data_IF_826207083735
#
_entry.id   IF_826207083735
#
_cell.length_a   1.000
_cell.length_b   1.000
_cell.length_c   1.000
_cell.angle_alpha   90.00
_cell.angle_beta   90.00
_cell.angle_gamma   90.00
#
_symmetry.space_group_name_H-M   'P 1'
#
loop_
_entity.id
_entity.type
_entity.pdbx_description
1 polymer ?
#
# COMPACT_ATOMS: atom_id res chain seq x y z
N UNK A 1 -2.97 59.68 -42.50
CA UNK A 1 -2.71 60.43 -41.20
C UNK A 1 -3.28 60.06 -39.68
N UNK A 2 -3.08 59.73 -38.87
CA UNK A 2 -1.86 60.12 -37.73
C UNK A 2 -1.73 58.82 -37.44
N UNK A 3 -0.30 58.13 -36.73
CA UNK A 3 0.91 58.03 -36.15
C UNK A 3 0.86 57.46 -35.35
N UNK A 4 1.92 56.45 -35.06
CA UNK A 4 3.23 56.88 -34.91
C UNK A 4 3.60 55.42 -34.37
N UNK A 5 5.14 54.92 -35.25
CA UNK A 5 6.10 54.23 -34.64
C UNK A 5 6.94 54.47 -33.13
N UNK A 6 6.63 53.66 -32.34
CA UNK A 6 7.61 52.92 -30.98
C UNK A 6 7.77 51.80 -30.85
N UNK A 7 8.29 51.19 -30.53
CA UNK A 7 10.15 51.74 -30.86
C UNK A 7 10.50 49.72 -31.00
N UNK A 8 11.11 49.44 -31.55
CA UNK A 8 12.27 48.52 -31.50
C UNK A 8 13.36 48.94 -30.49
N UNK A 9 13.05 48.83 -29.67
CA UNK A 9 14.03 48.72 -28.39
C UNK A 9 14.39 47.26 -27.67
N UNK A 10 15.48 46.20 -28.03
CA UNK A 10 16.09 45.73 -27.25
C UNK A 10 15.71 45.19 -26.24
N UNK A 11 15.42 43.57 -26.51
CA UNK A 11 15.55 42.26 -25.89
C UNK A 11 16.79 42.38 -26.13
N UNK A 12 18.50 42.16 -25.45
CA UNK A 12 19.52 42.07 -25.91
C UNK A 12 19.62 40.10 -25.97
N UNK A 13 20.86 40.00 -26.79
CA UNK A 13 21.25 38.50 -26.68
C UNK A 13 22.04 38.57 -25.40
N UNK A 14 21.54 38.07 -24.77
CA UNK A 14 22.51 37.04 -23.32
C UNK A 14 21.91 35.65 -24.07
N UNK A 15 22.82 34.41 -24.75
CA UNK A 15 23.98 34.09 -24.54
C UNK A 15 23.69 32.77 -22.86
N UNK A 16 24.61 31.73 -23.86
CA UNK A 16 25.16 30.95 -22.99
C UNK A 16 23.76 29.70 -22.42
N UNK A 17 23.21 28.89 -23.63
CA UNK A 17 24.07 27.68 -23.49
C UNK A 17 23.34 26.55 -21.63
N UNK A 18 22.43 26.01 -21.49
CA UNK A 18 22.20 24.95 -20.84
C UNK A 18 21.79 23.63 -21.65
N UNK A 19 22.61 23.22 -21.91
CA UNK A 19 22.38 21.42 -22.47
C UNK A 19 21.77 21.21 -20.87
N UNK A 20 20.51 20.80 -20.62
CA UNK A 20 19.90 19.68 -19.97
C UNK A 20 20.74 18.13 -19.67
N UNK A 21 21.89 18.51 -19.40
CA UNK A 21 22.10 16.81 -19.00
C UNK A 21 21.09 16.45 -18.29
N UNK A 22 20.00 15.67 -18.39
CA UNK A 22 19.48 14.99 -17.97
C UNK A 22 20.03 13.22 -18.08
N UNK A 23 20.70 13.60 -16.80
CA UNK A 23 20.98 12.30 -16.34
C UNK A 23 20.34 11.75 -15.29
N UNK A 24 19.10 11.63 -15.55
CA UNK A 24 18.71 10.86 -14.57
C UNK A 24 18.66 9.44 -14.77
N UNK A 25 19.76 9.44 -13.06
CA UNK A 25 19.95 7.61 -13.13
C UNK A 25 18.50 7.23 -12.48
N UNK A 26 18.32 5.78 -12.52
CA UNK A 26 17.54 5.42 -12.56
C UNK A 26 18.07 5.04 -10.65
N UNK A 27 17.69 5.29 -9.51
CA UNK A 27 18.13 4.64 -7.95
C UNK A 27 18.26 3.11 -8.40
N UNK A 28 19.44 2.55 -7.98
CA UNK A 28 19.99 1.08 -7.82
C UNK A 28 18.76 1.09 -6.91
N UNK A 29 18.09 0.31 -6.89
CA UNK A 29 17.04 -0.48 -6.14
C UNK A 29 18.21 -1.75 -5.10
N UNK A 30 18.83 -1.00 -4.16
CA UNK A 30 19.72 -2.06 -3.30
C UNK A 30 18.93 -2.96 -3.17
N UNK A 31 19.05 -4.57 -3.54
CA UNK A 31 18.81 -5.94 -2.75
C UNK A 31 19.10 -6.16 -1.99
N UNK A 32 19.87 -5.54 -1.22
CA UNK A 32 20.87 -6.49 -0.31
C UNK A 32 20.77 -6.19 0.82
N UNK A 33 19.20 -6.00 1.33
CA UNK A 33 18.86 -5.87 2.81
C UNK A 33 17.48 -6.22 3.13
N UNK A 34 16.98 -7.31 2.41
CA UNK A 34 15.78 -8.11 2.83
C UNK A 34 16.90 -9.68 3.79
N UNK A 35 16.88 -8.66 4.91
CA UNK A 35 16.86 -9.99 6.29
C UNK A 35 15.81 -10.99 5.93
N UNK A 36 16.09 -12.12 6.08
CA UNK A 36 14.68 -13.32 5.88
C UNK A 36 14.25 -13.42 7.27
N UNK A 37 13.16 -12.75 7.47
CA UNK A 37 12.09 -12.38 8.74
C UNK A 37 11.67 -13.76 8.47
N UNK A 38 12.28 -14.54 9.40
CA UNK A 38 12.17 -16.12 9.71
C UNK A 38 10.23 -16.31 10.43
N UNK A 39 9.31 -16.07 9.07
CA UNK A 39 7.76 -15.66 9.24
C UNK A 39 7.50 -17.09 9.85
N UNK A 40 6.94 -17.38 11.33
CA UNK A 40 6.48 -18.60 11.50
C UNK A 40 4.47 -18.40 10.71
N UNK A 41 4.82 -19.65 9.72
CA UNK A 41 3.20 -19.70 8.97
C UNK A 41 2.76 -20.99 9.48
N UNK A 42 1.50 -20.80 9.64
CA UNK A 42 0.40 -22.14 10.33
C UNK A 42 -0.38 -22.09 9.71
N UNK A 43 -0.64 -23.66 9.42
CA UNK A 43 -2.48 -23.76 8.33
C UNK A 43 -3.66 -23.32 8.92
N UNK A 44 -4.61 -22.72 8.33
CA UNK A 44 -5.79 -22.50 8.59
C UNK A 44 -6.63 -23.75 9.23
N UNK A 45 -6.96 -23.02 9.97
CA UNK A 45 -8.07 -24.47 10.43
C UNK A 45 -9.56 -25.11 9.63
N UNK A 46 -9.63 -23.82 8.72
CA UNK A 46 -11.20 -24.12 7.85
C UNK A 46 -10.61 -24.77 6.52
N UNK A 47 -9.80 -23.81 5.59
CA UNK A 47 -9.14 -23.73 4.35
C UNK A 47 -7.63 -24.72 3.94
N UNK A 48 -7.33 -24.94 5.33
CA UNK A 48 -5.77 -25.96 5.35
C UNK A 48 -4.78 -24.29 4.18
N UNK A 49 -5.25 -23.41 4.09
CA UNK A 49 -4.38 -22.80 3.18
C UNK A 49 -3.19 -22.33 4.50
N UNK A 50 -1.85 -21.96 3.93
CA UNK A 50 -0.90 -21.94 4.54
C UNK A 50 -0.69 -20.26 4.89
N UNK A 51 -0.90 -19.72 6.18
CA UNK A 51 -1.10 -18.07 6.21
C UNK A 51 -0.02 -17.87 7.26
N UNK A 52 0.32 -16.60 7.49
CA UNK A 52 1.18 -16.47 8.84
C UNK A 52 0.73 -16.00 9.69
N UNK A 53 1.15 -16.59 11.25
CA UNK A 53 0.62 -16.03 12.00
C UNK A 53 0.22 -15.11 12.59
N UNK A 54 1.18 -14.04 11.83
CA UNK A 54 1.14 -12.44 11.99
C UNK A 54 -0.81 -12.30 11.79
N UNK A 55 -0.92 -12.72 10.64
CA UNK A 55 -2.66 -12.74 10.49
C UNK A 55 -3.76 -12.79 11.31
N UNK A 56 -4.27 -11.61 11.58
CA UNK A 56 -5.80 -12.04 12.58
C UNK A 56 -6.95 -12.98 11.82
N UNK A 57 -6.88 -12.89 10.64
CA UNK A 57 -7.95 -13.66 9.62
C UNK A 57 -7.11 -14.34 8.61
N UNK A 58 -7.82 -15.20 8.14
CA UNK A 58 -7.31 -15.65 6.68
C UNK A 58 -7.62 -15.24 5.47
N UNK A 59 -6.78 -14.91 4.44
CA UNK A 59 -7.08 -14.09 3.33
C UNK A 59 -7.87 -14.82 1.67
N UNK A 60 -8.01 -16.31 2.57
CA UNK A 60 -8.77 -17.61 1.70
C UNK A 60 -10.29 -17.54 1.88
N UNK A 61 -10.46 -17.64 2.86
CA UNK A 61 -11.61 -18.26 3.56
C UNK A 61 -12.25 -17.17 4.33
N UNK A 62 -11.47 -16.24 4.72
CA UNK A 62 -12.28 -15.48 5.82
C UNK A 62 -12.05 -15.96 7.40
N UNK A 63 -11.71 -17.17 7.82
CA UNK A 63 -11.86 -17.46 9.09
C UNK A 63 -11.23 -17.12 10.03
N UNK A 64 -10.95 -16.56 11.58
CA UNK A 64 -10.56 -15.68 12.13
C UNK A 64 -9.50 -16.37 12.68
N UNK A 65 -8.05 -16.07 12.79
CA UNK A 65 -7.01 -17.06 13.12
C UNK A 65 -6.86 -16.28 14.74
N UNK A 66 -7.09 -15.69 15.29
CA UNK A 66 -6.88 -14.62 16.19
C UNK A 66 -8.17 -14.30 17.21
N UNK A 67 -8.37 -14.39 18.20
CA UNK A 67 -9.54 -14.32 18.76
C UNK A 67 -9.63 -12.44 18.92
N UNK A 68 -10.85 -11.91 18.49
CA UNK A 68 -11.16 -10.40 18.13
C UNK A 68 -12.43 -10.16 18.58
N UNK A 69 -12.91 -9.19 18.64
CA UNK A 69 -14.09 -8.92 19.19
C UNK A 69 -14.76 -8.33 18.04
N UNK A 70 -16.35 -8.91 18.26
CA UNK A 70 -17.04 -8.59 16.93
C UNK A 70 -17.42 -7.35 16.56
N UNK A 71 -16.94 -6.71 15.29
CA UNK A 71 -16.90 -4.89 15.47
C UNK A 71 -18.86 -4.27 15.37
N UNK A 72 -19.33 -5.44 15.28
CA UNK A 72 -21.22 -5.05 15.53
C UNK A 72 -21.67 -5.43 17.06
N UNK A 73 -20.99 -5.62 17.82
CA UNK A 73 -21.87 -6.33 19.46
C UNK A 73 -21.16 -6.41 20.36
N UNK A 74 -19.37 -6.63 19.95
CA UNK A 74 -18.35 -6.13 20.62
C UNK A 74 -18.32 -7.95 21.65
N UNK A 75 -18.76 -9.10 20.90
CA UNK A 75 -18.69 -10.23 21.28
C UNK A 75 -17.33 -10.96 20.77
N UNK A 76 -16.75 -11.44 22.33
CA UNK A 76 -15.43 -12.00 21.65
C UNK A 76 -15.62 -13.14 20.61
N UNK A 77 -14.87 -13.14 19.45
CA UNK A 77 -14.94 -14.33 18.79
C UNK A 77 -13.81 -15.33 19.08
N UNK A 78 -14.17 -16.83 18.93
CA UNK A 78 -12.70 -17.61 19.10
C UNK A 78 -11.81 -17.96 17.54
N UNK A 79 -10.88 -18.05 18.07
CA UNK A 79 -10.25 -18.79 17.00
C UNK A 79 -10.85 -20.10 15.93
N UNK A 80 -10.62 -20.18 14.67
CA UNK A 80 -11.53 -20.47 14.25
C UNK A 80 -13.19 -20.51 13.18
N UNK A 81 -13.54 -19.06 14.25
CA UNK A 81 -14.87 -19.05 14.25
C UNK A 81 -15.27 -18.12 12.61
N UNK A 82 -16.02 -18.18 11.64
CA UNK A 82 -16.16 -17.32 10.53
C UNK A 82 -17.14 -16.17 10.54
N UNK A 83 -17.74 -16.63 11.31
CA UNK A 83 -19.22 -15.57 11.64
C UNK A 83 -20.09 -15.45 12.95
N UNK A 84 -20.09 -14.26 13.98
CA UNK A 84 -20.50 -13.75 14.91
C UNK A 84 -21.64 -14.43 15.51
N UNK A 85 -21.63 -16.15 16.83
CA UNK A 85 -22.69 -16.55 16.88
C UNK A 85 -24.28 -15.74 17.03
N UNK A 86 -23.80 -14.29 17.70
CA UNK A 86 -24.88 -13.79 18.20
C UNK A 86 -25.63 -12.99 16.85
N UNK A 87 -24.67 -12.67 16.25
CA UNK A 87 -25.17 -11.62 14.58
C UNK A 87 -25.23 -12.05 13.48
N UNK A 88 -24.23 -13.35 13.18
CA UNK A 88 -24.81 -14.01 12.28
C UNK A 88 -23.55 -13.11 11.02
N UNK A 89 -22.78 -11.59 11.53
CA UNK A 89 -21.32 -11.06 10.85
C UNK A 89 -19.96 -11.48 10.60
N UNK A 90 -19.53 -11.49 9.51
CA UNK A 90 -18.51 -11.86 8.92
C UNK A 90 -17.28 -11.25 10.30
N UNK A 91 -16.76 -11.91 10.27
CA UNK A 91 -15.46 -11.55 11.41
C UNK A 91 -14.26 -10.72 10.58
N UNK A 92 -14.45 -10.44 8.94
CA UNK A 92 -13.44 -10.08 7.90
C UNK A 92 -14.59 -8.92 7.50
N UNK A 93 -14.46 -7.93 7.97
CA UNK A 93 -15.47 -6.50 7.72
C UNK A 93 -15.00 -5.81 6.77
N UNK A 94 -15.01 -6.72 5.88
CA UNK A 94 -14.97 -6.68 3.97
C UNK A 94 -15.76 -6.71 3.64
#
# INVERSE_FOLDING_TARGET
MCGRHVGNLLFPLLAAGALVNESAQPRPFNSAQVKPVAVSQAACPNCKTQVLASYDWCPQCGTGLKSHACVYCGNLMKVGERFCPSYGAPNSGK
#
